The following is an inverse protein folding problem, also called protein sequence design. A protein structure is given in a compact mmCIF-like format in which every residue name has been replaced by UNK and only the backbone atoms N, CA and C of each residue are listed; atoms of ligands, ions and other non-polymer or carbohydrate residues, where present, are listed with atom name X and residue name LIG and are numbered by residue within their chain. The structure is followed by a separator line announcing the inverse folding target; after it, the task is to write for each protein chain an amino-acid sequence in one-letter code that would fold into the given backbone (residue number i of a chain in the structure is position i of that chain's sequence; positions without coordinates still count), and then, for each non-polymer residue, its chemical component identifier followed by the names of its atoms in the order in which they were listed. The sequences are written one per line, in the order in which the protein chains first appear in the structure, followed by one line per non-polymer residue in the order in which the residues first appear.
data_IF_485174790882
#
_entry.id   IF_485174790882
#
_cell.length_a   1.000
_cell.length_b   1.000
_cell.length_c   1.000
_cell.angle_alpha   90.00
_cell.angle_beta   90.00
_cell.angle_gamma   90.00
#
_symmetry.space_group_name_H-M   'P 1'
#
loop_
_entity.id
_entity.type
_entity.pdbx_description
1 polymer ?
#
# COMPACT_ATOMS: atom_id res chain seq x y z
N UNK A 1 -5.41 -21.25 -86.52
CA UNK A 1 -4.79 -22.94 -86.14
C UNK A 1 -5.40 -23.08 -85.16
N UNK A 2 -6.15 -24.44 -84.55
CA UNK A 2 -6.25 -24.59 -83.40
C UNK A 2 -5.86 -25.82 -82.94
N UNK A 3 -5.62 -25.46 -81.35
CA UNK A 3 -5.23 -26.75 -80.92
C UNK A 3 -6.06 -27.46 -80.35
N UNK A 4 -6.10 -28.91 -80.16
CA UNK A 4 -6.98 -29.42 -79.13
C UNK A 4 -6.76 -29.77 -77.78
N UNK A 5 -7.73 -29.65 -76.56
CA UNK A 5 -7.25 -30.17 -75.41
C UNK A 5 -7.66 -31.50 -75.27
N UNK A 6 -6.52 -32.19 -73.99
CA UNK A 6 -6.95 -33.73 -74.33
C UNK A 6 -7.27 -33.79 -73.26
N UNK A 7 -7.81 -35.52 -72.57
CA UNK A 7 -8.90 -35.21 -71.24
C UNK A 7 -7.89 -35.63 -70.17
N UNK A 8 -8.05 -34.82 -69.01
CA UNK A 8 -7.64 -35.32 -67.81
C UNK A 8 -8.14 -36.99 -67.21
N UNK A 9 -6.66 -37.44 -67.27
CA UNK A 9 -6.49 -38.83 -66.67
C UNK A 9 -7.02 -38.65 -65.27
N UNK A 10 -7.63 -38.78 -64.54
CA UNK A 10 -7.71 -39.36 -62.47
C UNK A 10 -7.23 -40.35 -62.41
N UNK A 11 -5.97 -40.01 -62.08
CA UNK A 11 -4.79 -41.07 -61.35
C UNK A 11 -4.98 -40.93 -60.07
N UNK A 12 -5.57 -42.35 -59.48
CA UNK A 12 -5.78 -42.28 -58.31
C UNK A 12 -4.29 -42.35 -56.96
N UNK A 13 -4.67 -41.25 -56.24
CA UNK A 13 -3.65 -41.02 -54.67
C UNK A 13 -3.25 -42.29 -53.97
N UNK A 14 -2.73 -42.89 -53.40
CA UNK A 14 -2.41 -43.61 -52.51
C UNK A 14 -2.72 -42.85 -51.25
N UNK A 15 -3.78 -43.92 -50.52
CA UNK A 15 -3.73 -43.15 -48.94
C UNK A 15 -2.75 -43.13 -47.76
N UNK A 16 -1.98 -42.47 -47.76
CA UNK A 16 -0.63 -41.85 -46.81
C UNK A 16 -1.47 -41.87 -45.55
N UNK A 17 -1.96 -42.66 -44.69
CA UNK A 17 -2.56 -41.58 -43.52
C UNK A 17 -1.41 -41.38 -42.86
N UNK A 18 -1.43 -39.79 -43.19
CA UNK A 18 -0.99 -38.96 -41.75
C UNK A 18 -1.68 -39.16 -40.42
N UNK A 19 -0.64 -39.56 -39.42
CA UNK A 19 -1.05 -39.63 -38.16
C UNK A 19 -1.00 -38.10 -37.51
N UNK A 20 -1.91 -37.40 -37.15
CA UNK A 20 -1.78 -36.29 -36.45
C UNK A 20 -1.00 -36.39 -35.52
N UNK A 21 -0.04 -35.66 -35.41
CA UNK A 21 1.31 -35.18 -34.45
C UNK A 21 0.58 -34.47 -33.34
N UNK A 22 0.88 -35.19 -32.05
CA UNK A 22 -0.08 -34.46 -30.49
C UNK A 22 0.90 -33.10 -30.91
N UNK A 23 -0.37 -32.58 -31.02
CA UNK A 23 -0.18 -30.84 -30.09
C UNK A 23 0.23 -30.78 -28.62
N UNK A 24 0.78 -30.37 -28.59
CA UNK A 24 0.99 -29.75 -27.07
C UNK A 24 -0.14 -28.87 -26.35
N UNK A 25 -0.73 -29.38 -25.64
CA UNK A 25 -1.42 -28.73 -24.87
C UNK A 25 -1.37 -27.18 -24.93
N UNK A 26 -2.51 -26.64 -25.44
CA UNK A 26 -2.57 -25.44 -25.60
C UNK A 26 -2.75 -24.49 -24.23
N UNK A 27 -2.36 -24.31 -23.40
CA UNK A 27 -2.37 -23.62 -22.30
C UNK A 27 -3.70 -22.94 -22.31
N UNK A 28 -4.43 -23.42 -21.01
CA UNK A 28 -5.64 -22.61 -21.11
C UNK A 28 -5.65 -21.00 -20.92
N UNK A 29 -6.14 -20.48 -21.46
CA UNK A 29 -6.11 -18.63 -21.73
C UNK A 29 -6.90 -18.78 -20.34
N UNK A 30 -6.13 -18.09 -19.29
CA UNK A 30 -6.67 -17.70 -18.05
C UNK A 30 -7.91 -17.14 -18.14
N UNK A 31 -9.04 -17.30 -17.57
CA UNK A 31 -10.37 -17.19 -17.85
C UNK A 31 -10.26 -15.47 -16.93
N UNK A 32 -9.81 -14.84 -17.19
CA UNK A 32 -10.55 -13.44 -17.14
C UNK A 32 -11.81 -13.28 -16.45
N UNK A 33 -12.27 -13.06 -15.32
CA UNK A 33 -13.75 -12.99 -15.16
C UNK A 33 -14.37 -11.56 -15.99
N UNK A 34 -15.27 -12.05 -16.27
CA UNK A 34 -16.02 -10.46 -16.44
C UNK A 34 -16.13 -9.11 -15.48
N UNK A 35 -15.14 -8.36 -16.09
CA UNK A 35 -15.76 -7.09 -15.40
C UNK A 35 -16.77 -6.69 -15.15
N UNK A 36 -17.69 -6.89 -14.24
CA UNK A 36 -19.32 -6.28 -14.20
C UNK A 36 -19.52 -6.86 -13.21
N UNK A 37 -19.25 -6.23 -11.65
CA UNK A 37 -19.60 -6.14 -10.68
C UNK A 37 -18.60 -5.91 -9.66
N UNK A 38 -18.79 -5.15 -8.81
CA UNK A 38 -18.65 -5.17 -7.25
C UNK A 38 -18.38 -6.25 -6.83
N UNK A 39 -17.76 -6.92 -6.75
CA UNK A 39 -17.22 -7.96 -6.11
C UNK A 39 -17.18 -7.98 -4.81
N UNK A 40 -18.49 -7.95 -4.14
CA UNK A 40 -18.20 -7.55 -2.38
C UNK A 40 -17.24 -8.89 -2.66
N UNK A 41 -15.90 -8.20 -1.89
CA UNK A 41 -15.41 -8.69 -0.60
C UNK A 41 -15.48 -9.46 0.59
N UNK A 42 -15.02 -11.02 0.31
CA UNK A 42 -15.54 -11.48 1.58
C UNK A 42 -14.91 -10.33 2.90
N UNK A 43 -15.78 -10.71 3.75
CA UNK A 43 -15.35 -9.86 5.12
C UNK A 43 -13.67 -10.65 5.15
N UNK A 44 -12.87 -10.14 5.70
CA UNK A 44 -11.80 -10.58 5.82
C UNK A 44 -11.45 -11.15 6.96
N UNK A 45 -11.46 -12.42 7.13
CA UNK A 45 -11.27 -13.09 8.69
C UNK A 45 -10.33 -12.30 9.47
N UNK A 46 -10.36 -12.30 10.48
CA UNK A 46 -9.42 -11.08 11.15
C UNK A 46 -8.02 -11.63 10.78
N UNK A 47 -7.24 -10.50 10.71
CA UNK A 47 -5.32 -10.96 10.81
C UNK A 47 -5.25 -11.81 11.50
N UNK A 48 -4.85 -12.84 11.55
CA UNK A 48 -3.84 -13.50 12.31
C UNK A 48 -2.67 -12.59 12.65
N UNK A 49 -2.57 -12.54 14.12
CA UNK A 49 -1.99 -11.18 14.50
C UNK A 49 -0.41 -11.95 14.46
N UNK A 50 0.11 -13.13 14.16
CA UNK A 50 0.90 -13.96 14.17
C UNK A 50 1.55 -13.81 12.46
N UNK A 51 1.41 -13.20 11.72
CA UNK A 51 2.04 -13.00 10.55
C UNK A 51 3.64 -12.16 10.47
N UNK A 52 5.01 -12.90 9.93
CA UNK A 52 5.79 -12.25 9.86
C UNK A 52 5.97 -10.37 9.68
N UNK A 53 6.87 -10.11 10.90
CA UNK A 53 6.50 -8.86 11.08
C UNK A 53 6.92 -8.23 9.81
N UNK A 54 5.96 -7.24 9.15
CA UNK A 54 6.00 -6.56 7.85
C UNK A 54 4.78 -6.34 6.92
N UNK A 55 4.16 -7.15 6.92
CA UNK A 55 2.83 -7.01 5.88
C UNK A 55 1.50 -6.23 6.72
N UNK A 56 1.72 -5.15 6.98
CA UNK A 56 0.33 -4.53 7.15
C UNK A 56 -0.42 -4.26 5.81
N UNK A 57 -0.61 -5.13 5.24
CA UNK A 57 -1.83 -4.75 3.98
C UNK A 57 -3.09 -3.60 4.13
N UNK A 58 -2.83 -2.48 3.76
CA UNK A 58 -3.72 -1.51 4.59
C UNK A 58 -5.33 -1.44 4.24
N UNK A 59 -5.67 -2.33 4.68
CA UNK A 59 -7.08 -2.23 5.57
C UNK A 59 -7.29 -1.20 5.91
N UNK A 60 -8.67 -1.00 6.52
CA UNK A 60 -8.93 -0.21 7.18
C UNK A 60 -9.17 -0.33 9.01
N UNK A 61 -8.34 0.50 9.81
CA UNK A 61 -7.95 0.08 11.17
C UNK A 61 -8.89 1.11 12.18
N UNK A 62 -9.36 1.10 13.26
CA UNK A 62 -10.14 1.43 13.82
C UNK A 62 -8.87 2.89 15.05
N UNK A 63 -9.19 3.16 15.59
CA UNK A 63 -8.52 4.34 16.17
C UNK A 63 -7.51 3.91 17.24
N UNK A 64 -7.85 2.92 18.13
CA UNK A 64 -7.18 2.23 19.03
C UNK A 64 -5.92 1.69 18.45
N UNK A 65 -6.55 0.93 17.08
CA UNK A 65 -5.52 -0.17 16.44
C UNK A 65 -4.06 0.76 15.62
N UNK A 66 -4.95 1.87 15.13
CA UNK A 66 -3.83 2.68 14.34
C UNK A 66 -2.75 3.01 15.37
N UNK A 67 -3.58 3.98 16.50
CA UNK A 67 -2.31 3.87 17.31
C UNK A 67 -1.26 2.73 18.14
N UNK A 68 -1.95 1.69 18.38
CA UNK A 68 -1.32 0.78 18.59
C UNK A 68 -0.49 0.96 17.94
N UNK A 69 -0.61 0.41 16.62
CA UNK A 69 0.18 0.00 15.47
C UNK A 69 1.23 0.94 15.02
N UNK A 70 0.98 2.49 15.74
CA UNK A 70 1.83 3.47 15.13
C UNK A 70 3.17 2.98 15.99
N UNK A 71 3.24 3.29 17.45
CA UNK A 71 3.74 2.55 18.60
C UNK A 71 4.78 1.68 18.07
N UNK A 72 4.10 0.57 18.06
CA UNK A 72 4.47 -0.87 17.56
C UNK A 72 5.30 -0.95 16.70
N UNK A 73 5.68 -0.03 15.87
CA UNK A 73 6.28 0.18 14.39
C UNK A 73 6.79 1.38 14.35
N UNK A 74 7.17 2.33 14.99
CA UNK A 74 8.22 3.40 15.15
C UNK A 74 9.55 3.28 15.13
N UNK A 75 10.29 2.17 14.62
CA UNK A 75 11.21 1.71 14.35
C UNK A 75 11.09 1.07 12.90
N UNK A 76 10.37 0.48 12.69
CA UNK A 76 9.82 -0.28 11.67
C UNK A 76 9.34 0.74 10.33
N UNK A 77 10.48 0.85 9.10
CA UNK A 77 10.45 1.65 7.83
C UNK A 77 9.93 0.88 6.62
N UNK A 78 10.20 -0.21 6.50
CA UNK A 78 9.68 -1.55 5.97
C UNK A 78 7.66 -1.35 5.76
N UNK A 79 7.45 -2.24 4.84
CA UNK A 79 6.04 -2.25 4.69
C UNK A 79 4.66 -1.32 4.34
N UNK A 80 3.82 -1.15 5.12
CA UNK A 80 2.59 -0.19 4.43
C UNK A 80 1.94 0.37 5.29
N UNK A 81 1.40 1.53 5.06
CA UNK A 81 0.39 1.81 6.12
C UNK A 81 -0.74 2.29 5.63
N UNK A 82 -2.34 1.96 5.83
CA UNK A 82 -3.56 2.36 5.14
C UNK A 82 -3.34 4.17 5.46
N UNK A 83 -4.33 4.62 4.27
CA UNK A 83 -5.14 5.75 5.05
C UNK A 83 -5.36 5.85 6.42
N UNK A 84 -6.51 5.05 6.36
CA UNK A 84 -6.89 4.93 8.34
C UNK A 84 -5.70 4.89 9.38
N UNK A 85 -4.76 4.17 9.14
CA UNK A 85 -3.78 4.13 10.15
C UNK A 85 -2.74 5.40 10.31
N UNK A 86 -2.44 6.15 8.70
CA UNK A 86 -2.29 7.09 9.22
C UNK A 86 -3.08 8.44 9.76
N UNK A 87 -4.25 8.73 9.32
CA UNK A 87 -4.98 9.29 9.84
C UNK A 87 -5.60 9.31 10.94
N UNK A 88 -5.76 8.25 11.53
CA UNK A 88 -6.19 8.02 12.85
C UNK A 88 -5.16 9.10 13.67
N UNK A 89 -4.09 8.09 13.20
CA UNK A 89 -2.84 8.02 14.30
C UNK A 89 -2.56 10.12 14.17
N UNK A 90 -3.04 10.87 12.88
CA UNK A 90 -2.57 12.36 12.72
C UNK A 90 -3.39 13.16 13.62
N UNK A 91 -4.84 12.70 13.86
CA UNK A 91 -5.56 12.54 14.24
C UNK A 91 -5.25 12.82 16.40
N UNK A 92 -4.69 11.48 16.23
CA UNK A 92 -4.20 11.66 17.95
C UNK A 92 -3.01 12.41 18.19
N UNK A 93 -2.17 12.56 17.41
CA UNK A 93 -0.89 13.07 17.18
C UNK A 93 -1.59 14.74 17.79
N UNK A 94 -2.58 15.43 17.11
CA UNK A 94 -3.15 16.64 17.09
C UNK A 94 -3.85 16.56 18.65
N UNK A 95 -4.64 15.56 18.87
CA UNK A 95 -4.64 15.58 20.49
C UNK A 95 -3.78 15.22 21.65
N UNK A 96 -2.76 14.57 21.20
CA UNK A 96 -1.30 14.84 21.75
C UNK A 96 -0.76 16.45 22.02
N UNK A 97 -0.89 16.79 21.21
CA UNK A 97 0.15 18.08 21.31
C UNK A 97 -1.16 19.37 21.98
N UNK A 98 -2.34 18.95 21.66
CA UNK A 98 -3.64 20.38 22.98
C UNK A 98 -3.17 19.73 24.08
N UNK A 99 -2.51 18.13 24.54
CA UNK A 99 -2.32 17.87 26.13
C UNK A 99 -0.80 18.59 26.50
N UNK A 100 -0.28 18.58 25.46
CA UNK A 100 1.12 18.58 26.00
C UNK A 100 0.70 20.37 25.80
N UNK A 101 0.37 21.01 24.96
CA UNK A 101 0.09 22.43 25.29
C UNK A 101 -0.63 22.67 27.20
N UNK A 102 -1.84 22.52 27.05
CA UNK A 102 -2.44 22.40 28.67
C UNK A 102 -1.75 22.00 29.91
N UNK A 103 -1.33 20.98 29.98
CA UNK A 103 0.08 20.36 30.61
C UNK A 103 1.38 21.53 30.69
N UNK A 104 1.78 21.94 29.86
CA UNK A 104 2.71 23.09 29.89
C UNK A 104 2.08 24.41 30.75
N UNK A 105 0.85 24.56 30.16
CA UNK A 105 0.78 26.05 30.28
C UNK A 105 0.33 25.55 32.39
N UNK A 106 -0.54 24.63 32.89
CA UNK A 106 -0.53 24.16 34.10
C UNK A 106 0.81 24.20 34.80
N UNK A 107 2.02 23.41 34.16
CA UNK A 107 3.50 23.22 35.16
C UNK A 107 3.74 24.98 34.98
N UNK A 108 3.64 26.16 33.99
CA UNK A 108 3.89 27.27 33.78
C UNK A 108 3.00 27.94 35.28
N UNK A 109 1.57 27.88 35.78
CA UNK A 109 1.34 28.54 36.47
C UNK A 109 1.76 28.25 37.95
N UNK A 110 2.49 26.80 37.92
CA UNK A 110 3.24 26.38 39.12
C UNK A 110 4.65 26.37 39.07
N UNK A 111 4.85 27.21 38.75
CA UNK A 111 6.22 28.26 38.51
C UNK A 111 7.11 26.61 38.43
N UNK A 112 6.97 25.79 37.56
CA UNK A 112 8.09 25.00 37.05
C UNK A 112 8.20 24.59 36.02
N UNK A 113 8.57 25.34 35.11
CA UNK A 113 8.80 25.79 33.91
C UNK A 113 9.78 24.40 33.33
N UNK A 114 10.54 24.00 33.79
CA UNK A 114 11.57 22.70 33.31
C UNK A 114 10.66 21.22 32.98
N UNK A 115 9.63 21.02 33.92
CA UNK A 115 8.56 20.11 33.10
C UNK A 115 8.16 20.33 32.33
N UNK A 116 7.73 21.51 31.95
CA UNK A 116 7.35 21.89 30.21
C UNK A 116 8.01 21.72 29.83
N UNK A 117 9.33 22.00 29.68
CA UNK A 117 10.54 22.01 28.91
C UNK A 117 11.02 20.51 28.34
N UNK A 118 11.20 19.82 29.62
CA UNK A 118 10.57 17.66 29.58
C UNK A 118 9.61 17.43 28.47
N UNK A 119 8.32 17.99 29.06
CA UNK A 119 7.14 17.45 28.14
C UNK A 119 7.08 17.73 26.39
N UNK A 120 7.57 19.04 26.42
CA UNK A 120 7.87 19.32 24.77
C UNK A 120 9.06 18.57 24.54
N UNK A 121 10.36 18.49 24.81
CA UNK A 121 11.09 17.78 24.65
C UNK A 121 10.59 16.02 24.28
N UNK A 122 10.35 15.88 24.82
CA UNK A 122 9.77 14.19 25.23
C UNK A 122 8.88 14.16 24.08
N UNK A 123 7.76 15.17 23.62
CA UNK A 123 6.51 14.78 22.64
C UNK A 123 7.27 15.37 21.46
N UNK A 124 7.91 16.12 21.09
CA UNK A 124 8.69 16.19 19.80
C UNK A 124 9.50 15.14 19.79
N UNK A 125 10.69 14.23 20.27
CA UNK A 125 11.17 13.54 19.78
C UNK A 125 10.09 11.82 19.54
N UNK A 126 8.76 11.76 20.56
CA UNK A 126 7.83 11.00 20.28
C UNK A 126 7.17 10.89 18.77
N UNK A 127 6.92 12.55 18.87
CA UNK A 127 6.76 12.79 17.31
C UNK A 127 7.04 12.44 15.85
N UNK A 128 8.08 12.76 16.36
CA UNK A 128 9.80 12.68 15.33
C UNK A 128 9.21 10.80 14.88
N UNK A 129 10.01 10.19 15.73
CA UNK A 129 9.97 8.99 15.93
C UNK A 129 8.69 7.80 15.37
N UNK A 130 7.94 8.21 16.02
CA UNK A 130 6.82 7.57 15.28
C UNK A 130 6.09 8.16 13.74
N UNK A 131 6.18 9.40 13.84
CA UNK A 131 5.55 10.39 12.39
C UNK A 131 6.47 10.01 11.15
N UNK A 132 7.87 9.79 11.27
CA UNK A 132 8.87 9.34 10.03
C UNK A 132 8.48 7.97 9.61
N UNK A 133 8.43 6.99 11.06
CA UNK A 133 7.88 5.42 10.49
C UNK A 133 6.60 5.17 9.54
N UNK A 134 5.49 6.26 10.26
CA UNK A 134 4.40 5.85 10.02
C UNK A 134 4.28 6.54 8.42
N UNK A 135 5.01 7.88 8.18
CA UNK A 135 4.64 8.37 6.64
C UNK A 135 5.21 7.95 5.92
N UNK A 136 6.74 7.36 5.86
CA UNK A 136 7.57 6.73 5.00
C UNK A 136 6.55 5.59 4.80
N UNK A 137 6.14 4.54 5.62
CA UNK A 137 5.20 3.30 5.56
C UNK A 137 3.84 3.57 4.50
N UNK A 138 3.75 4.84 4.86
CA UNK A 138 2.69 5.68 4.05
C UNK A 138 2.49 6.17 2.33
N UNK A 139 3.67 6.50 2.54
CA UNK A 139 4.66 6.49 1.32
C UNK A 139 4.86 5.55 0.09
N UNK A 140 5.07 4.50 0.71
CA UNK A 140 5.12 2.74 0.70
C UNK A 140 3.93 2.22 0.20
N UNK A 141 2.83 2.49 0.67
CA UNK A 141 1.60 2.38 0.38
C UNK A 141 1.09 2.96 -1.24
N UNK A 142 1.64 3.84 -1.56
CA UNK A 142 1.22 4.56 -2.77
C UNK A 142 1.91 4.62 -4.03
N UNK A 143 3.03 3.22 -3.82
CA UNK A 143 4.30 2.94 -4.67
C UNK A 143 5.06 4.14 -4.25
N UNK A 144 5.73 4.97 -3.51
CA UNK A 144 6.82 6.38 -3.53
C UNK A 144 7.98 5.55 -2.35
N UNK A 145 8.98 6.08 -2.62
CA UNK A 145 9.70 6.13 -2.08
C UNK A 145 10.00 6.71 -1.01
N UNK A 146 10.27 6.24 0.60
CA UNK A 146 10.63 7.45 1.61
C UNK A 146 11.09 8.33 1.46
N UNK A 147 12.08 8.32 0.58
CA UNK A 147 12.66 9.59 0.42
C UNK A 147 12.19 10.48 0.10
N UNK A 148 11.06 10.80 -0.21
CA UNK A 148 9.93 11.85 -0.62
C UNK A 148 9.34 12.64 0.69
N UNK A 149 9.61 12.12 2.04
CA UNK A 149 9.70 12.75 3.16
C UNK A 149 10.69 13.85 3.25
N UNK A 150 11.82 14.21 2.34
CA UNK A 150 12.79 14.83 2.83
C UNK A 150 12.08 16.32 1.68
N UNK A 151 11.10 15.88 1.15
CA UNK A 151 10.62 17.35 0.31
C UNK A 151 9.63 18.38 1.13
N UNK A 152 9.11 17.99 2.84
CA UNK A 152 8.80 18.62 3.46
C UNK A 152 9.86 19.56 4.21
N UNK A 153 11.01 19.25 4.20
CA UNK A 153 12.11 20.47 4.33
C UNK A 153 11.61 21.55 3.46
N UNK A 154 11.51 20.75 2.06
CA UNK A 154 11.46 22.28 1.18
C UNK A 154 10.40 23.27 1.17
N UNK A 155 10.71 24.73 0.99
CA UNK A 155 9.18 25.55 0.89
C UNK A 155 7.90 24.84 -0.01
N UNK A 156 7.03 24.62 1.02
CA UNK A 156 5.51 24.22 -0.22
C UNK A 156 5.66 22.92 0.11
N UNK A 157 6.88 21.96 0.14
CA UNK A 157 6.73 20.02 0.06
C UNK A 157 5.58 19.75 1.15
N UNK A 158 5.61 19.96 2.04
CA UNK A 158 4.87 19.80 3.12
C UNK A 158 3.27 19.57 2.45
N UNK A 159 2.99 20.44 1.43
CA UNK A 159 1.78 20.44 0.49
C UNK A 159 1.91 18.75 -0.13
N UNK A 160 3.18 18.68 -0.74
CA UNK A 160 3.32 17.54 -1.49
C UNK A 160 3.19 16.51 -0.71
N UNK A 161 3.42 16.45 0.19
CA UNK A 161 3.67 15.40 0.87
C UNK A 161 2.02 14.90 1.85
N UNK A 162 1.56 15.87 2.20
CA UNK A 162 -0.05 16.28 2.17
C UNK A 162 -0.64 15.32 1.27
N UNK A 163 -0.73 15.96 0.35
CA UNK A 163 -1.21 15.28 -1.31
C UNK A 163 -1.04 13.86 -1.22
N UNK A 164 0.65 13.13 -1.11
CA UNK A 164 0.42 11.82 -1.10
C UNK A 164 0.17 11.11 -0.03
N UNK A 165 -0.10 11.69 1.51
CA UNK A 165 -0.89 10.84 2.47
C UNK A 165 -2.55 10.50 2.03
N UNK A 166 -3.24 11.49 1.24
CA UNK A 166 -4.41 11.52 0.70
C UNK A 166 -4.56 10.38 -0.28
N UNK A 167 -3.27 10.59 -1.52
CA UNK A 167 -3.49 9.59 -2.39
C UNK A 167 -4.18 7.87 -1.94
N UNK A 168 -4.78 7.32 -2.88
CA UNK A 168 -5.40 5.68 -2.53
C UNK A 168 -3.93 4.99 -2.49
N UNK A 169 -4.14 3.83 -1.63
CA UNK A 169 -3.05 3.37 -1.58
C UNK A 169 -2.87 2.41 -3.09
N UNK A 170 -1.73 1.31 -3.29
CA UNK A 170 -1.65 0.75 -4.81
C UNK A 170 -2.72 -0.57 -4.33
N UNK A 171 -4.01 -1.06 -5.24
CA UNK A 171 -4.30 -2.41 -5.22
C UNK A 171 -3.17 -3.56 -5.54
N UNK A 172 -3.42 -4.31 -4.43
CA UNK A 172 -2.76 -5.55 -4.10
C UNK A 172 -1.05 -5.09 -3.90
N UNK A 173 0.01 -6.29 -3.92
CA UNK A 173 1.22 -5.64 -3.70
C UNK A 173 2.23 -4.88 -4.26
N UNK A 174 2.90 -4.15 -4.17
CA UNK A 174 3.73 -3.31 -4.78
C UNK A 174 5.72 -3.75 -4.16
N UNK A 175 6.37 -3.19 -4.55
CA UNK A 175 7.39 -3.07 -4.26
C UNK A 175 7.78 -2.76 -2.78
N UNK A 176 7.21 -2.80 -2.03
CA UNK A 176 7.36 -2.63 -0.48
C UNK A 176 6.34 -3.32 0.25
N UNK A 177 5.63 -4.13 -0.73
CA UNK A 177 4.92 -5.26 0.09
C UNK A 177 3.36 -5.65 -0.48
#
# INVERSE_FOLDING_TARGET
MSTPYGPFDSGQQPSGGHQPEPHPPQGGYAHYPPQGGYASYPPQAGYAADGPRGYLQGGPVGFGDAIAEAFRNMFTYQGRASRSAYWWFALFEVLAWVGVLILALIFAALHVPALSILLYVAAIIGSVLVGLSLTVRRLHDSDKSGFWYLIGFVPFGGIVLLVFTLLEGTPGQNRFG
#
